data_IF_617475511748
#
_entry.id   IF_617475511748
#
_cell.length_a   1.000
_cell.length_b   1.000
_cell.length_c   1.000
_cell.angle_alpha   90.00
_cell.angle_beta   90.00
_cell.angle_gamma   90.00
#
_symmetry.space_group_name_H-M   'P 1'
#
loop_
_entity.id
_entity.type
_entity.pdbx_description
1 polymer ?
#
# COMPACT_ATOMS: atom_id res chain seq x y z
N UNK A 1 -9.51 3.81 -11.49
CA UNK A 1 -9.32 5.01 -10.79
C UNK A 1 -8.29 5.01 -9.73
N UNK A 2 -8.49 4.10 -8.73
CA UNK A 2 -7.36 4.22 -7.68
C UNK A 2 -6.39 3.83 -7.91
N UNK A 3 -6.03 2.76 -9.24
CA UNK A 3 -4.36 2.37 -9.39
C UNK A 3 -4.42 3.30 -10.52
N UNK A 4 -4.74 4.09 -11.23
CA UNK A 4 -4.33 5.26 -11.74
C UNK A 4 -3.65 6.68 -10.74
N UNK A 5 -4.66 6.22 -9.30
CA UNK A 5 -4.41 7.74 -8.49
C UNK A 5 -2.39 7.05 -8.33
N UNK A 6 -2.42 6.12 -7.80
CA UNK A 6 -1.13 5.01 -7.23
C UNK A 6 -0.39 5.21 -8.07
N UNK A 7 -0.34 5.40 -9.99
CA UNK A 7 0.45 5.77 -10.74
C UNK A 7 0.83 7.17 -10.52
N UNK A 8 -0.05 7.95 -10.45
CA UNK A 8 0.17 9.64 -10.47
C UNK A 8 1.14 9.84 -9.04
N UNK A 9 0.65 9.37 -7.70
CA UNK A 9 1.55 9.57 -6.68
C UNK A 9 2.65 8.77 -6.74
N UNK A 10 2.96 7.87 -7.12
CA UNK A 10 4.49 7.25 -7.59
C UNK A 10 5.34 8.20 -8.31
N UNK A 11 4.82 8.62 -9.18
CA UNK A 11 5.12 9.55 -10.79
C UNK A 11 5.41 10.76 -10.17
N UNK A 12 4.66 11.88 -9.00
CA UNK A 12 4.61 12.99 -8.46
C UNK A 12 5.59 12.81 -7.23
N UNK A 13 5.40 11.52 -6.28
CA UNK A 13 6.81 11.57 -5.23
C UNK A 13 8.48 11.06 -6.31
N UNK A 14 8.58 10.35 -7.19
CA UNK A 14 9.56 10.42 -8.24
C UNK A 14 10.03 11.76 -8.30
N UNK A 15 9.25 12.87 -8.97
CA UNK A 15 9.06 13.67 -9.35
C UNK A 15 10.03 14.66 -8.33
N UNK A 16 8.94 14.79 -7.72
CA UNK A 16 9.35 15.59 -5.95
C UNK A 16 10.88 15.92 -5.76
N UNK A 17 11.12 14.08 -5.10
CA UNK A 17 12.76 14.18 -4.62
C UNK A 17 13.84 14.30 -5.49
N UNK A 18 13.30 13.99 -6.79
CA UNK A 18 14.17 14.47 -8.00
C UNK A 18 14.44 15.70 -7.66
N UNK A 19 13.77 16.75 -8.28
CA UNK A 19 13.92 18.47 -7.53
C UNK A 19 14.23 19.00 -6.51
N UNK A 20 13.94 18.27 -5.30
CA UNK A 20 14.31 18.50 -4.25
C UNK A 20 15.68 18.33 -3.70
N UNK A 21 16.37 17.31 -4.79
CA UNK A 21 17.51 17.28 -4.64
C UNK A 21 18.94 18.31 -5.30
N UNK A 22 18.20 18.91 -6.13
CA UNK A 22 19.08 19.82 -6.88
C UNK A 22 18.57 21.43 -6.36
N UNK A 23 17.26 21.70 -5.19
CA UNK A 23 16.78 22.71 -4.79
C UNK A 23 16.33 22.40 -3.58
N UNK A 24 16.45 23.45 -2.94
CA UNK A 24 15.26 23.58 -1.65
C UNK A 24 14.90 22.40 -0.94
N UNK A 25 15.01 21.65 0.15
CA UNK A 25 14.05 20.71 0.60
C UNK A 25 12.84 21.00 1.34
N UNK A 26 12.45 22.52 1.45
CA UNK A 26 11.10 22.91 1.49
C UNK A 26 9.60 22.24 1.62
N UNK A 27 9.90 21.87 0.06
CA UNK A 27 8.89 21.58 -0.37
C UNK A 27 8.17 20.03 0.04
N UNK A 28 9.48 18.87 0.08
CA UNK A 28 9.29 17.72 0.42
C UNK A 28 9.09 17.97 2.12
N UNK A 29 9.68 18.76 3.10
CA UNK A 29 9.40 18.87 4.35
C UNK A 29 8.21 19.52 4.45
N UNK A 30 7.46 20.67 3.82
CA UNK A 30 6.10 20.56 4.03
C UNK A 30 5.00 20.03 3.83
N UNK A 31 5.22 18.69 2.68
CA UNK A 31 3.94 18.27 2.27
C UNK A 31 4.17 16.97 3.54
N UNK A 32 5.16 16.51 3.95
CA UNK A 32 5.39 14.97 4.58
C UNK A 32 5.86 15.18 6.44
N UNK A 33 5.28 16.78 6.78
CA UNK A 33 5.64 16.86 8.12
C UNK A 33 4.45 16.03 9.08
N UNK A 34 4.53 16.00 10.05
CA UNK A 34 3.48 15.83 10.90
C UNK A 34 2.08 16.66 10.75
N UNK A 35 1.36 16.64 10.96
CA UNK A 35 -0.13 17.76 10.53
C UNK A 35 -0.11 17.59 9.02
N UNK A 36 1.22 17.21 8.28
CA UNK A 36 1.39 17.95 6.38
C UNK A 36 0.16 16.80 5.91
N UNK A 37 0.16 17.86 4.64
CA UNK A 37 -1.10 17.01 3.54
C UNK A 37 -1.00 15.74 3.46
N UNK A 38 0.16 14.92 3.11
CA UNK A 38 0.06 13.74 2.87
C UNK A 38 -0.40 12.78 3.94
N UNK A 39 -0.51 13.13 5.52
CA UNK A 39 -0.53 12.39 6.56
C UNK A 39 -2.66 12.85 6.75
N UNK A 40 -3.24 14.00 6.28
CA UNK A 40 -4.18 14.13 6.16
C UNK A 40 -4.82 13.73 4.79
N UNK A 41 -3.80 13.33 3.93
CA UNK A 41 -4.52 12.14 3.02
C UNK A 41 -4.82 10.93 2.97
N UNK A 42 -3.42 10.29 3.71
CA UNK A 42 -3.74 9.01 4.59
C UNK A 42 -4.85 8.53 5.14
N UNK A 43 -5.29 9.94 6.47
CA UNK A 43 -6.88 9.90 6.91
C UNK A 43 -7.66 10.06 6.34
N UNK A 44 -7.97 10.66 5.25
CA UNK A 44 -9.14 10.55 4.13
C UNK A 44 -8.74 9.53 3.03
N UNK A 45 -7.76 8.57 2.78
CA UNK A 45 -7.56 7.13 2.13
C UNK A 45 -8.21 6.33 3.34
N UNK A 46 -7.78 6.12 4.42
CA UNK A 46 -8.49 5.29 5.73
C UNK A 46 -9.87 5.14 5.54
N UNK A 47 -10.36 6.39 5.57
CA UNK A 47 -11.81 6.90 6.16
C UNK A 47 -12.80 6.12 4.34
N UNK A 48 -11.78 6.95 3.42
CA UNK A 48 -12.81 6.31 2.31
C UNK A 48 -12.42 5.16 2.07
N UNK A 49 -12.00 3.95 2.39
CA UNK A 49 -11.22 2.74 2.53
C UNK A 49 -12.41 2.47 3.52
N UNK A 50 -12.36 2.58 4.26
CA UNK A 50 -13.75 2.10 5.42
C UNK A 50 -15.05 2.14 4.58
N UNK A 51 -15.44 3.21 4.39
CA UNK A 51 -16.62 3.88 3.66
C UNK A 51 -17.32 2.81 2.07
N UNK A 52 -15.90 2.50 1.73
CA UNK A 52 -15.87 1.77 0.12
C UNK A 52 -16.30 0.41 0.94
N UNK A 53 -15.62 -0.05 2.17
CA UNK A 53 -15.49 -1.48 1.69
C UNK A 53 -17.36 -1.57 2.74
N UNK A 54 -17.96 -0.58 3.57
CA UNK A 54 -19.00 -0.82 3.97
C UNK A 54 -20.56 -0.77 2.52
N UNK A 55 -20.08 0.15 1.98
CA UNK A 55 -20.93 0.58 0.94
C UNK A 55 -20.65 -1.11 -0.06
N UNK A 56 -19.81 -1.48 -0.57
CA UNK A 56 -19.27 -2.89 -0.94
C UNK A 56 -19.70 -4.25 -1.14
N UNK A 57 -19.71 -4.19 0.62
CA UNK A 57 -20.00 -5.34 1.21
C UNK A 57 -21.60 -5.44 1.53
N UNK A 58 -22.31 -4.47 1.62
CA UNK A 58 -23.60 -4.35 1.53
C UNK A 58 -24.37 -4.67 0.72
N UNK A 59 -23.99 -5.08 -0.72
CA UNK A 59 -24.11 -5.28 -2.15
C UNK A 59 -23.52 -6.54 -2.30
N UNK A 60 -23.22 -7.30 -1.42
CA UNK A 60 -22.04 -8.61 -2.11
C UNK A 60 -23.71 -9.76 -2.34
N UNK A 61 -23.49 -10.06 -3.42
CA UNK A 61 -24.31 -11.64 -3.89
C UNK A 61 -24.24 -12.72 -2.38
N UNK A 62 -25.18 -13.32 -2.56
CA UNK A 62 -25.42 -14.77 -1.06
C UNK A 62 -24.45 -15.46 -1.27
N UNK A 63 -24.11 -15.44 -2.82
CA UNK A 63 -22.99 -16.54 -2.74
C UNK A 63 -21.73 -15.72 -2.30
N UNK A 64 -21.67 -15.09 -2.00
CA UNK A 64 -20.18 -14.38 -0.97
C UNK A 64 -19.84 -15.38 -0.19
N UNK A 65 -18.46 -15.64 0.03
CA UNK A 65 -18.41 -16.51 1.27
C UNK A 65 -18.51 -15.78 2.64
N UNK A 66 -18.43 -16.26 3.65
CA UNK A 66 -19.04 -15.35 4.83
C UNK A 66 -18.26 -14.60 5.50
N UNK A 67 -16.51 -15.53 5.21
CA UNK A 67 -15.81 -15.36 5.28
C UNK A 67 -14.93 -13.50 5.46
N UNK A 68 -14.78 -13.67 3.57
CA UNK A 68 -14.75 -12.29 2.82
C UNK A 68 -15.88 -11.29 2.99
N UNK A 69 -17.32 -11.66 4.07
CA UNK A 69 -17.80 -10.97 4.41
C UNK A 69 -17.37 -9.95 5.78
N UNK A 70 -16.72 -11.18 6.04
CA UNK A 70 -16.50 -10.79 7.69
C UNK A 70 -15.15 -10.22 7.81
N UNK A 71 -13.72 -10.53 6.59
CA UNK A 71 -12.70 -10.01 6.89
C UNK A 71 -12.95 -8.26 6.32
N UNK A 72 -13.51 -8.18 5.55
CA UNK A 72 -13.99 -6.52 4.66
C UNK A 72 -14.60 -6.02 5.98
N UNK A 73 -15.84 -6.40 6.85
CA UNK A 73 -16.01 -5.41 7.86
C UNK A 73 -15.12 -5.21 8.76
N UNK A 74 -14.28 -6.37 9.05
CA UNK A 74 -13.06 -5.99 10.20
C UNK A 74 -12.13 -5.34 9.34
N UNK A 75 -11.96 -5.61 8.27
CA UNK A 75 -10.96 -4.15 7.81
C UNK A 75 -11.30 -3.02 7.46
N UNK A 76 -12.67 -2.91 7.39
CA UNK A 76 -13.46 -1.56 7.71
C UNK A 76 -13.13 -0.63 8.78
N UNK A 77 -13.86 -1.34 10.11
CA UNK A 77 -13.35 -1.45 11.63
C UNK A 77 -11.65 -0.95 11.48
N UNK A 78 -11.22 -1.51 11.51
CA UNK A 78 -9.66 -1.53 10.87
C UNK A 78 -9.35 -0.21 10.48
N UNK A 79 -9.69 0.42 9.56
CA UNK A 79 -9.49 1.29 8.30
C UNK A 79 -9.75 3.01 9.61
N UNK A 80 -10.95 2.39 10.35
CA UNK A 80 -11.36 3.27 11.13
C UNK A 80 -10.84 3.76 12.16
N UNK A 81 -10.34 2.70 13.17
CA UNK A 81 -9.15 2.67 13.68
C UNK A 81 -8.24 3.68 13.75
N UNK A 82 -7.17 2.81 12.42
CA UNK A 82 -5.93 3.30 12.12
C UNK A 82 -6.40 4.68 11.46
N UNK A 83 -7.55 5.44 11.36
CA UNK A 83 -7.51 6.75 10.71
C UNK A 83 -7.59 7.61 12.09
N UNK A 84 -8.42 7.15 12.90
CA UNK A 84 -8.24 7.62 14.39
C UNK A 84 -6.92 7.43 15.08
N UNK A 85 -6.60 6.66 15.43
CA UNK A 85 -4.54 6.53 15.49
C UNK A 85 -3.90 7.39 14.73
N UNK A 86 -4.19 7.72 13.66
CA UNK A 86 -3.24 8.72 12.86
C UNK A 86 -3.55 9.90 13.08
N UNK A 87 -4.77 10.54 13.28
CA UNK A 87 -4.77 12.09 13.71
C UNK A 87 -4.91 12.50 15.27
N UNK A 88 -4.44 11.30 16.36
CA UNK A 88 -4.40 11.13 17.53
C UNK A 88 -5.26 11.21 18.39
N UNK A 89 -6.75 10.47 17.83
CA UNK A 89 -8.48 10.75 17.80
C UNK A 89 -8.79 11.99 18.12
N UNK A 90 -8.33 12.69 17.24
CA UNK A 90 -8.57 14.22 17.35
C UNK A 90 -8.30 14.94 18.29
N UNK A 91 -7.00 14.79 19.37
CA UNK A 91 -6.57 15.11 20.23
C UNK A 91 -6.30 17.04 19.72
N UNK A 92 -5.52 17.34 18.46
CA UNK A 92 -5.41 18.41 17.67
C UNK A 92 -6.70 19.34 17.43
N UNK A 93 -7.72 18.82 17.25
CA UNK A 93 -9.01 18.84 16.56
C UNK A 93 -9.54 19.78 18.22
N UNK A 94 -9.55 18.99 19.10
CA UNK A 94 -10.40 18.81 20.07
C UNK A 94 -9.61 19.77 21.92
N UNK A 95 -8.08 19.38 21.30
CA UNK A 95 -7.45 20.39 22.46
C UNK A 95 -6.81 19.86 23.43
N UNK A 96 -7.55 18.55 23.53
CA UNK A 96 -7.56 17.79 24.65
C UNK A 96 -5.73 17.61 24.89
N UNK A 97 -5.37 17.32 26.55
CA UNK A 97 -4.35 16.83 26.63
C UNK A 97 -4.10 15.46 26.88
N UNK A 98 -2.80 15.09 26.22
CA UNK A 98 -2.25 13.48 26.67
C UNK A 98 -2.05 13.77 28.12
N UNK A 99 -2.50 12.31 28.43
CA UNK A 99 -1.82 12.16 29.51
C UNK A 99 -0.56 11.96 30.24
N UNK A 100 0.16 11.86 31.52
CA UNK A 100 1.16 11.93 32.00
C UNK A 100 1.83 10.40 31.81
N UNK A 101 1.14 9.09 31.63
CA UNK A 101 1.43 7.85 31.37
C UNK A 101 1.76 7.66 29.83
N UNK A 102 1.22 8.38 29.12
CA UNK A 102 0.94 8.27 27.62
C UNK A 102 2.52 9.05 27.24
N UNK A 103 2.17 10.16 27.78
CA UNK A 103 3.50 11.17 27.83
C UNK A 103 4.89 10.39 27.73
N UNK A 104 5.05 9.73 28.54
CA UNK A 104 6.22 9.13 28.87
C UNK A 104 6.33 7.46 28.17
N UNK A 105 5.20 6.88 27.31
CA UNK A 105 5.72 5.79 26.34
C UNK A 105 5.20 6.49 24.81
N UNK A 106 4.83 7.25 24.52
CA UNK A 106 4.38 7.71 23.39
C UNK A 106 5.92 8.75 22.65
N UNK A 107 6.26 8.09 21.88
CA UNK A 107 7.72 8.26 20.62
C UNK A 107 7.30 10.62 20.93
N UNK A 108 5.97 10.77 20.23
CA UNK A 108 5.67 11.84 19.69
C UNK A 108 4.59 12.71 20.75
N UNK A 109 4.56 12.24 22.29
CA UNK A 109 3.74 12.28 23.45
C UNK A 109 2.38 12.67 23.01
N UNK A 110 1.75 12.11 22.49
CA UNK A 110 0.06 11.82 21.68
C UNK A 110 -0.59 10.62 22.26
N UNK A 111 -2.17 10.92 22.09
CA UNK A 111 -3.09 10.41 22.67
C UNK A 111 -2.81 8.99 21.84
N UNK A 112 -1.97 8.60 21.39
CA UNK A 112 -2.29 7.39 20.49
C UNK A 112 -1.30 5.95 20.37
N UNK A 113 -1.76 4.96 20.10
CA UNK A 113 -0.88 3.78 20.09
C UNK A 113 0.07 3.46 19.40
N UNK A 114 -0.21 4.03 17.94
CA UNK A 114 0.71 3.82 17.02
C UNK A 114 2.04 4.60 17.27
N UNK A 115 2.23 5.28 17.70
CA UNK A 115 3.20 6.24 18.17
C UNK A 115 3.76 5.34 19.68
N UNK A 116 3.59 4.28 19.85
CA UNK A 116 4.57 3.51 21.52
C UNK A 116 5.05 2.69 20.64
N UNK A 117 5.90 2.10 19.65
CA UNK A 117 6.37 2.01 18.67
C UNK A 117 7.61 2.24 17.78
N UNK A 118 8.94 2.10 17.46
CA UNK A 118 9.31 2.93 16.49
C UNK A 118 8.93 2.45 15.40
N UNK A 119 8.51 3.90 14.35
CA UNK A 119 7.78 4.12 13.18
C UNK A 119 8.87 3.16 11.89
N UNK A 120 9.81 2.83 12.19
CA UNK A 120 10.78 2.22 11.12
C UNK A 120 10.22 0.35 11.29
N UNK A 121 10.30 -0.25 12.73
CA UNK A 121 9.81 -1.20 12.98
C UNK A 121 8.31 -1.77 12.53
N UNK A 122 7.36 -0.73 13.05
CA UNK A 122 5.86 -0.43 12.62
C UNK A 122 5.97 -0.81 10.86
N UNK A 123 6.46 0.07 9.98
CA UNK A 123 6.30 -0.01 8.99
C UNK A 123 7.21 -1.27 8.26
N UNK A 124 8.31 -1.28 8.90
CA UNK A 124 8.49 -2.91 8.16
C UNK A 124 7.80 -4.08 8.25
N UNK A 125 7.27 -4.47 9.21
CA UNK A 125 6.47 -5.21 9.74
C UNK A 125 5.05 -4.65 8.36
N UNK A 126 4.38 -3.91 8.02
CA UNK A 126 3.44 -3.45 7.25
C UNK A 126 3.91 -3.93 5.62
N UNK A 127 5.31 -3.36 5.24
CA UNK A 127 5.59 -3.30 3.97
C UNK A 127 5.92 -4.80 3.66
N UNK A 128 6.54 -5.89 4.55
CA UNK A 128 7.34 -6.99 4.95
C UNK A 128 5.34 -7.84 4.73
N UNK A 129 4.70 -7.25 5.33
CA UNK A 129 3.18 -8.72 5.17
C UNK A 129 2.91 -7.81 3.98
N UNK A 130 2.76 -6.91 3.13
CA UNK A 130 2.42 -6.30 2.06
C UNK A 130 3.27 -6.87 0.75
N UNK A 131 4.09 -7.05 0.82
CA UNK A 131 5.37 -7.62 -0.31
C UNK A 131 5.07 -8.96 -0.25
N UNK A 132 4.74 -9.83 0.69
CA UNK A 132 4.66 -11.06 0.71
C UNK A 132 3.15 -11.62 0.20
N UNK A 133 2.20 -10.90 0.35
CA UNK A 133 0.72 -11.57 0.40
C UNK A 133 0.39 -10.65 -1.10
N UNK A 134 1.05 -9.76 -1.26
CA UNK A 134 0.31 -9.03 -2.63
C UNK A 134 1.60 -8.68 -3.72
N UNK A 135 2.64 -9.28 -3.76
CA UNK A 135 4.12 -9.87 -4.49
C UNK A 135 4.40 -10.72 -4.41
N UNK A 136 5.21 -11.36 -3.73
CA UNK A 136 5.88 -12.77 -3.57
C UNK A 136 5.01 -13.89 -4.05
N UNK A 137 3.80 -14.44 -3.03
CA UNK A 137 3.10 -14.98 -3.15
C UNK A 137 2.49 -15.00 -4.33
N UNK A 138 1.61 -13.79 -5.17
CA UNK A 138 0.78 -13.60 -6.15
C UNK A 138 1.90 -14.43 -7.29
N UNK A 139 2.96 -13.87 -7.16
CA UNK A 139 3.73 -14.05 -8.61
C UNK A 139 4.31 -15.70 -8.60
N UNK A 140 4.67 -16.29 -7.26
CA UNK A 140 5.17 -17.68 -7.07
C UNK A 140 3.82 -18.60 -7.41
N UNK A 141 2.41 -18.20 -7.11
CA UNK A 141 1.71 -18.96 -7.27
C UNK A 141 0.97 -19.17 -8.98
N UNK A 142 1.37 -17.97 -9.28
CA UNK A 142 1.21 -17.43 -10.88
C UNK A 142 2.24 -18.91 -11.93
N UNK A 143 3.41 -19.07 -11.20
CA UNK A 143 4.51 -19.63 -11.41
C UNK A 143 4.08 -21.40 -11.65
N UNK A 144 3.39 -21.75 -10.58
CA UNK A 144 3.48 -22.86 -10.25
C UNK A 144 1.63 -23.85 -10.16
N UNK A 145 0.71 -22.97 -9.96
CA UNK A 145 -0.50 -22.93 -10.12
C UNK A 145 -1.05 -22.34 -11.54
N UNK A 146 -1.87 -23.05 -12.19
CA UNK A 146 -2.79 -22.66 -13.16
C UNK A 146 -4.15 -22.09 -13.35
N UNK A 147 -4.35 -22.75 -12.08
CA UNK A 147 -5.85 -21.85 -11.57
C UNK A 147 -5.74 -20.57 -10.18
N UNK A 148 -6.25 -19.43 -10.80
CA UNK A 148 -6.26 -18.23 -9.98
C UNK A 148 -7.05 -17.93 -9.05
N UNK A 149 -6.78 -18.10 -7.58
CA UNK A 149 -8.07 -18.01 -6.57
C UNK A 149 -8.47 -16.45 -6.11
N UNK A 150 -9.72 -16.72 -5.81
CA UNK A 150 -10.42 -15.15 -5.81
C UNK A 150 -9.58 -14.20 -4.81
N UNK A 151 -8.80 -14.68 -3.74
CA UNK A 151 -7.98 -13.54 -3.17
C UNK A 151 -6.54 -13.37 -4.18
N UNK A 152 -6.40 -14.01 -5.18
CA UNK A 152 -5.31 -13.76 -5.93
C UNK A 152 -5.30 -12.00 -6.51
N UNK A 153 -4.32 -11.08 -6.15
CA UNK A 153 -4.68 -9.69 -6.92
C UNK A 153 -4.11 -9.81 -8.04
N UNK A 154 -4.88 -8.59 -9.11
CA UNK A 154 -4.09 -8.78 -10.14
C UNK A 154 -2.58 -8.46 -10.50
N UNK A 155 -2.00 -8.91 -11.74
CA UNK A 155 -0.82 -9.18 -11.95
C UNK A 155 0.19 -7.39 -12.19
N UNK A 156 -1.06 -6.87 -12.65
CA UNK A 156 -0.97 -5.16 -12.33
C UNK A 156 -0.69 -4.52 -10.71
N UNK A 157 -1.57 -4.80 -10.62
CA UNK A 157 -1.49 -4.71 -8.73
C UNK A 157 -0.12 -5.31 -8.05
N UNK A 158 0.15 -6.56 -8.56
CA UNK A 158 1.30 -7.04 -7.88
C UNK A 158 2.75 -6.15 -8.01
N UNK A 159 2.67 -5.40 -9.61
CA UNK A 159 3.62 -4.79 -9.85
C UNK A 159 3.89 -3.31 -9.58
N UNK A 160 2.79 -2.76 -9.40
CA UNK A 160 2.61 -1.44 -8.48
C UNK A 160 2.68 -1.50 -6.72
N UNK A 161 2.95 -2.47 -6.44
CA UNK A 161 2.92 -3.21 -5.06
C UNK A 161 4.58 -2.94 -5.18
N UNK A 162 4.81 -3.75 -5.84
CA UNK A 162 6.21 -3.66 -6.06
C UNK A 162 6.85 -2.46 -6.19
N UNK A 163 6.40 -1.17 -7.45
CA UNK A 163 6.73 -0.35 -6.84
C UNK A 163 7.05 0.60 -5.93
N UNK A 164 5.64 0.60 -5.00
CA UNK A 164 5.37 0.93 -3.87
C UNK A 164 6.16 0.60 -2.74
N UNK A 165 6.79 -0.87 -2.47
CA UNK A 165 7.92 -1.18 -1.73
C UNK A 165 9.02 -0.16 -2.03
N UNK A 166 9.46 -0.45 -3.32
CA UNK A 166 10.64 0.43 -3.50
C UNK A 166 10.53 1.75 -2.92
N UNK A 167 9.62 2.53 -2.64
CA UNK A 167 9.73 3.42 -1.98
C UNK A 167 9.70 3.14 -0.19
N UNK A 168 9.69 2.25 0.14
CA UNK A 168 10.80 2.06 1.64
C UNK A 168 12.46 1.86 1.73
N UNK A 169 13.05 1.16 0.34
CA UNK A 169 14.05 0.55 0.41
C UNK A 169 15.34 1.33 -0.10
N UNK A 170 15.44 2.51 0.18
CA UNK A 170 16.82 3.70 -0.12
C UNK A 170 17.23 3.67 1.14
N UNK A 171 17.13 3.35 2.68
CA UNK A 171 17.96 3.86 3.50
C UNK A 171 19.60 2.43 3.74
N UNK A 172 19.39 1.65 3.38
CA UNK A 172 20.04 0.73 2.87
C UNK A 172 21.42 0.39 3.87
N UNK A 173 20.88 -0.01 5.54
CA UNK A 173 21.88 0.12 6.54
C UNK A 173 22.20 -0.77 6.82
N UNK A 174 21.22 -1.95 7.21
CA UNK A 174 21.27 -3.16 7.50
C UNK A 174 21.40 -4.28 6.32
N UNK A 175 22.11 -5.29 6.82
CA UNK A 175 22.33 -6.78 5.84
C UNK A 175 20.61 -7.25 5.48
N UNK A 176 20.12 -7.15 6.03
CA UNK A 176 18.61 -7.81 5.84
C UNK A 176 17.80 -6.53 4.89
N UNK A 177 18.21 -5.45 4.70
CA UNK A 177 17.97 -4.23 4.18
C UNK A 177 18.43 -4.47 2.79
N UNK A 178 20.15 -4.82 2.36
CA UNK A 178 20.93 -5.02 1.62
C UNK A 178 20.15 -5.81 0.70
N UNK A 179 19.93 -7.22 1.32
CA UNK A 179 19.72 -8.33 0.48
C UNK A 179 17.81 -8.17 0.83
N UNK A 180 16.73 -7.74 0.82
CA UNK A 180 15.85 -6.93 0.72
C UNK A 180 15.72 -6.81 -0.82
N UNK A 181 16.33 -5.16 -0.83
CA UNK A 181 16.57 -4.36 -1.96
C UNK A 181 17.43 -5.37 -3.38
N UNK A 182 18.05 -6.13 -3.19
CA UNK A 182 18.84 -7.29 -4.31
C UNK A 182 17.58 -8.24 -4.63
N UNK A 183 16.64 -8.48 -3.59
CA UNK A 183 16.20 -9.93 -3.82
C UNK A 183 14.38 -8.44 -4.81
N UNK A 184 14.17 -7.30 -4.03
CA UNK A 184 13.02 -6.77 -4.97
C UNK A 184 13.49 -6.47 -6.51
N UNK A 185 14.51 -6.19 -6.61
CA UNK A 185 15.33 -5.59 -7.85
C UNK A 185 15.13 -7.00 -9.08
N UNK A 186 15.77 -8.09 -8.32
CA UNK A 186 15.67 -9.21 -9.06
C UNK A 186 14.72 -9.33 -9.58
N UNK A 187 13.42 -9.36 -8.87
CA UNK A 187 11.67 -9.74 -9.06
C UNK A 187 11.46 -8.54 -9.89
N UNK A 188 12.10 -7.24 -9.58
CA UNK A 188 11.69 -6.13 -10.88
C UNK A 188 12.33 -6.36 -12.16
N UNK A 189 13.64 -6.46 -12.32
CA UNK A 189 13.96 -7.24 -13.61
C UNK A 189 13.43 -8.49 -14.48
N UNK A 190 13.05 -9.58 -13.83
CA UNK A 190 12.38 -11.13 -13.98
C UNK A 190 10.85 -10.58 -14.71
N UNK A 191 10.31 -9.77 -14.37
CA UNK A 191 8.71 -9.28 -14.14
C UNK A 191 9.08 -8.14 -15.36
N UNK A 192 9.86 -7.40 -15.13
CA UNK A 192 9.70 -6.61 -16.96
C UNK A 192 10.25 -7.33 -17.94
N UNK A 193 11.57 -8.15 -17.79
CA UNK A 193 11.58 -9.04 -19.11
C UNK A 193 10.04 -9.78 -19.31
N UNK A 194 9.46 -10.10 -18.45
CA UNK A 194 8.19 -11.17 -18.59
C UNK A 194 7.26 -10.51 -19.43
N UNK A 195 6.71 -8.56 -18.76
CA UNK A 195 6.24 -7.86 -18.95
C UNK A 195 6.31 -7.48 -20.66
N UNK A 196 7.58 -7.54 -20.82
CA UNK A 196 7.82 -7.19 -22.54
C UNK A 196 7.45 -8.59 -23.80
N UNK A 197 8.03 -9.11 -23.22
CA UNK A 197 7.88 -10.60 -23.93
C UNK A 197 6.17 -10.78 -24.28
N UNK A 198 5.25 -10.58 -23.00
CA UNK A 198 3.83 -10.51 -22.97
C UNK A 198 3.06 -8.93 -23.91
N UNK A 199 4.06 -8.25 -24.13
CA UNK A 199 3.98 -6.94 -24.78
C UNK A 199 2.30 -5.99 -23.92
N UNK A 200 2.84 -6.47 -23.06
CA UNK A 200 1.21 -6.01 -22.24
C UNK A 200 1.55 -4.70 -21.71
N UNK A 201 1.10 -3.52 -22.10
CA UNK A 201 1.82 -1.84 -22.07
C UNK A 201 1.57 -1.54 -20.15
N UNK A 202 -0.20 -1.87 -19.65
CA UNK A 202 0.38 -1.70 -18.20
C UNK A 202 1.26 -2.52 -17.27
N UNK A 203 1.20 -3.88 -17.62
CA UNK A 203 2.63 -4.12 -16.94
C UNK A 203 3.91 -3.81 -17.00
N UNK A 204 3.73 -3.09 -18.26
CA UNK A 204 5.45 -2.71 -19.13
C UNK A 204 5.23 -1.33 -17.88
N UNK A 205 4.20 -0.70 -17.73
CA UNK A 205 4.29 0.77 -17.04
C UNK A 205 4.15 0.34 -15.89
N UNK A 206 3.76 -0.58 -15.35
CA UNK A 206 4.09 -0.50 -13.60
C UNK A 206 5.96 -1.15 -13.51
N UNK A 207 5.91 -1.93 -14.31
CA UNK A 207 7.71 -2.29 -14.29
C UNK A 207 9.04 -0.77 -14.60
N UNK A 208 8.31 -0.25 -15.69
CA UNK A 208 8.85 1.49 -15.62
C UNK A 208 8.60 2.01 -14.57
N UNK A 209 7.63 2.34 -14.12
CA UNK A 209 7.63 3.29 -12.62
C UNK A 209 8.28 2.37 -12.01
N UNK A 210 8.35 0.81 -11.42
CA UNK A 210 9.34 0.55 -9.93
C UNK A 210 10.75 1.17 -10.34
N UNK A 211 11.19 1.06 -12.13
CA UNK A 211 12.44 1.67 -11.69
C UNK A 211 12.75 2.77 -11.81
N UNK A 212 11.94 3.65 -12.15
CA UNK A 212 12.03 5.17 -12.09
C UNK A 212 12.01 5.13 -10.73
N UNK A 213 10.95 4.82 -9.67
CA UNK A 213 11.13 4.95 -8.22
C UNK A 213 12.08 4.74 -7.70
N UNK A 214 12.52 3.12 -7.48
CA UNK A 214 13.51 2.79 -7.05
C UNK A 214 14.73 3.03 -7.42
N UNK A 215 14.83 3.60 -8.63
CA UNK A 215 16.36 5.01 -9.31
C UNK A 215 15.99 5.71 -8.32
N UNK A 216 15.51 6.78 -8.54
CA UNK A 216 15.58 7.98 -8.20
C UNK A 216 15.84 8.14 -7.04
N UNK A 217 14.73 7.33 -5.63
CA UNK A 217 15.43 7.30 -4.42
C UNK A 217 16.19 6.83 -4.12
N UNK A 218 17.13 5.67 -4.69
CA UNK A 218 17.93 5.07 -4.42
C UNK A 218 19.39 6.30 -4.79
N UNK A 219 19.34 6.93 -6.15
CA UNK A 219 20.44 7.92 -6.56
C UNK A 219 20.42 9.53 -4.85
N UNK A 220 19.06 9.47 -4.52
CA UNK A 220 18.51 10.66 -3.62
C UNK A 220 18.60 10.61 -2.13
N UNK A 221 18.76 9.23 -1.95
CA UNK A 221 18.93 8.58 -0.78
C UNK A 221 19.48 9.12 0.80
N UNK A 222 20.78 10.28 -0.06
CA UNK A 222 21.68 10.95 1.04
C UNK A 222 21.07 12.41 1.30
N UNK A 223 20.03 12.92 0.39
CA UNK A 223 18.98 13.78 0.99
C UNK A 223 18.12 13.42 1.97
N UNK A 224 17.07 12.37 1.86
CA UNK A 224 15.66 11.58 2.34
C UNK A 224 16.30 11.88 4.42
N UNK A 225 17.20 11.09 4.26
CA UNK A 225 17.41 10.72 6.23
C UNK A 225 17.81 12.45 6.84
N UNK A 226 17.48 13.71 6.26
CA UNK A 226 17.82 14.55 6.63
C UNK A 226 16.36 15.65 6.64
N UNK A 227 15.59 15.03 6.16
CA UNK A 227 13.92 15.50 5.95
C UNK A 227 12.62 14.50 6.48
N UNK A 228 13.94 13.49 7.30
CA UNK A 228 12.86 12.67 7.74
C UNK A 228 11.31 12.48 7.67
N UNK A 229 10.63 12.66 6.81
CA UNK A 229 9.48 12.67 6.20
C UNK A 229 9.00 11.34 4.92
N UNK A 230 9.94 10.83 4.76
CA UNK A 230 9.14 9.75 3.62
C UNK A 230 8.23 8.47 3.73
N UNK A 231 7.81 8.83 5.61
CA UNK A 231 7.52 7.82 6.17
C UNK A 231 5.61 7.62 5.58
N UNK A 232 5.00 9.15 5.54
CA UNK A 232 3.74 9.65 4.99
C UNK A 232 3.03 8.75 3.61
N UNK A 233 3.94 9.46 3.12
CA UNK A 233 3.94 9.09 1.56
C UNK A 233 4.00 7.53 1.45
N UNK A 234 4.26 6.84 2.16
CA UNK A 234 4.40 5.48 2.06
C UNK A 234 3.31 4.73 2.63
N UNK A 235 2.56 5.03 3.39
CA UNK A 235 1.77 4.41 4.17
C UNK A 235 0.50 5.43 3.65
N UNK A 236 0.05 6.29 2.75
CA UNK A 236 -0.54 6.74 1.75
C UNK A 236 -0.84 5.56 0.52
N UNK A 237 0.55 5.44 0.15
CA UNK A 237 0.73 4.29 -0.92
C UNK A 237 0.37 2.84 -0.81
N UNK A 238 0.60 2.52 0.49
CA UNK A 238 0.29 1.28 0.99
C UNK A 238 -1.36 1.22 1.42
N UNK A 239 -1.84 2.21 1.72
CA UNK A 239 -3.52 2.09 2.33
C UNK A 239 -4.11 2.26 0.25
N UNK A 240 -3.21 2.81 -0.32
CA UNK A 240 -4.35 2.80 -1.63
C UNK A 240 -4.15 1.43 -2.30
N UNK A 241 -2.72 0.84 -2.20
CA UNK A 241 -2.69 -0.38 -2.59
C UNK A 241 -3.78 -1.36 -2.07
N UNK A 242 -3.79 -1.57 -1.33
CA UNK A 242 -4.72 -2.56 -0.08
C UNK A 242 -5.94 -1.80 -0.71
N UNK A 243 -6.55 -1.06 -1.18
CA UNK A 243 -7.56 -0.07 -1.29
C UNK A 243 -8.20 -0.76 -2.69
N UNK A 244 -7.08 -1.09 -3.40
CA UNK A 244 -7.12 -1.52 -4.82
C UNK A 244 -7.33 -3.10 -4.92
N UNK A 245 -6.57 -3.56 -4.18
CA UNK A 245 -7.03 -4.86 -3.76
C UNK A 245 -8.05 -5.17 -3.40
N UNK A 246 -9.07 -4.39 -2.36
CA UNK A 246 -10.21 -5.05 -2.18
C UNK A 246 -11.19 -4.87 -2.91
N UNK A 247 -10.77 -3.90 -3.69
CA UNK A 247 -11.55 -3.38 -5.01
C UNK A 247 -11.78 -4.05 -5.99
N UNK A 248 -10.19 -4.92 -6.68
CA UNK A 248 -10.26 -6.13 -7.20
C UNK A 248 -11.18 -7.62 -6.71
N UNK A 249 -10.96 -7.87 -5.48
CA UNK A 249 -11.46 -9.04 -4.68
C UNK A 249 -13.05 -8.54 -5.05
N UNK A 250 -13.67 -7.76 -4.44
CA UNK A 250 -15.30 -7.27 -4.64
C UNK A 250 -15.69 -7.11 -5.86
N UNK A 251 -15.14 -7.03 -6.36
CA UNK A 251 -15.45 -6.70 -7.99
C UNK A 251 -16.09 -8.20 -8.53
N UNK A 252 -14.91 -9.10 -8.05
CA UNK A 252 -15.60 -10.55 -8.34
C UNK A 252 -16.29 -11.38 -8.08
N UNK A 253 -16.97 -10.79 -7.10
CA UNK A 253 -18.01 -11.20 -6.63
C UNK A 253 -19.78 -10.53 -7.08
N UNK A 254 -19.38 -9.54 -7.38
CA UNK A 254 -20.83 -8.36 -7.86
C UNK A 254 -20.88 -9.10 -9.05
N UNK A 255 -20.11 -9.17 -9.91
CA UNK A 255 -20.61 -10.14 -11.29
C UNK A 255 -21.67 -11.31 -11.21
N UNK A 256 -21.29 -11.57 -10.19
CA UNK A 256 -22.50 -12.78 -9.95
C UNK A 256 -23.57 -12.46 -9.50
N UNK A 257 -23.86 -11.12 -9.09
CA UNK A 257 -25.30 -10.78 -8.56
C UNK A 257 -26.16 -10.64 -9.50
N UNK A 258 -25.39 -9.65 -11.13
CA UNK A 258 -26.29 -9.15 -11.77
C UNK A 258 -26.38 -9.96 -12.73
N UNK A 259 -26.59 -11.64 -12.90
CA UNK A 259 -26.87 -12.52 -13.82
C UNK A 259 -25.91 -12.40 -15.20
N UNK A 260 -25.18 -12.02 -15.12
CA UNK A 260 -24.04 -12.27 -16.58
C UNK A 260 -23.50 -13.43 -16.23
N UNK A 261 -23.22 -14.29 -17.31
CA UNK A 261 -22.69 -15.35 -17.58
C UNK A 261 -21.20 -14.67 -17.71
N UNK A 262 -20.16 -14.95 -17.10
CA UNK A 262 -18.74 -14.60 -17.51
C UNK A 262 -18.27 -15.96 -18.00
N UNK A 263 -17.86 -16.63 -19.32
CA UNK A 263 -17.23 -17.17 -19.33
C UNK A 263 -16.06 -17.99 -18.65
N UNK A 264 -16.26 -19.44 -18.48
CA UNK A 264 -14.85 -19.95 -18.95
C UNK A 264 -14.05 -20.07 -17.89
N UNK A 265 -14.26 -20.16 -16.77
CA UNK A 265 -12.97 -20.67 -15.65
C UNK A 265 -13.99 -21.11 -14.36
N UNK A 266 -13.68 -22.25 -14.72
CA UNK A 266 -14.51 -23.52 -13.44
C UNK A 266 -13.94 -23.45 -12.07
N UNK A 267 -14.40 -22.79 -11.50
CA UNK A 267 -14.39 -23.06 -9.50
C UNK A 267 -14.70 -25.00 -9.81
N UNK A 268 -13.40 -25.19 -9.32
CA UNK A 268 -13.17 -26.97 -8.54
C UNK A 268 -14.64 -26.45 -7.26
N UNK A 269 -15.77 -26.74 -7.60
CA UNK A 269 -16.78 -27.17 -6.54
C UNK A 269 -15.82 -27.92 -5.93
N UNK A 270 -15.79 -27.88 -3.96
CA UNK A 270 -14.91 -28.50 -3.11
C UNK A 270 -15.93 -29.70 -2.65
N UNK A 271 -16.13 -31.10 -3.91
CA UNK A 271 -16.73 -32.06 -2.77
C UNK A 271 -16.19 -32.03 -1.82
N UNK A 272 -16.95 -32.87 -0.83
CA UNK A 272 -17.25 -33.34 0.94
C UNK A 272 -15.51 -34.12 1.01
#
# INVERSE_FOLDING_TARGET
>A
MVTALIYLILLGTSVVVAVTRYHDRTLLYMLTREDGPVEWATVAALLGLAVLLIIHLRKLSGKCPLQLKVAGYALAVLSLLAAGEEISWGQRIFGFQTSESMKKLNYQHETNLHNLMPGELFNGIIIFAVGISLVAVPLAWRKWKKSEPWWLPSRELSLLTLAVIFVNHYRVRSLPEKIGLVVLALILVLTTIQALREKNGRHIGACVLGWVTGGVLFHCRKILPAANQQYEIRELLVILVVTAYCLEVLGKFRGLADGGLADGSSYPQGER
#
